data_IF_729253543467
#
_entry.id   IF_729253543467
#
_cell.length_a   1.000
_cell.length_b   1.000
_cell.length_c   1.000
_cell.angle_alpha   90.00
_cell.angle_beta   90.00
_cell.angle_gamma   90.00
#
_symmetry.space_group_name_H-M   'P 1'
#
loop_
_entity.id
_entity.type
_entity.pdbx_description
1 polymer ?
#
# COMPACT_ATOMS: atom_id res chain seq x y z
N UNK A 1 39.31 60.38 -17.40
CA UNK A 1 38.11 60.35 -16.97
C UNK A 1 37.31 59.20 -16.18
N UNK A 2 37.79 57.70 -17.23
CA UNK A 2 37.28 56.06 -17.11
C UNK A 2 37.60 55.83 -15.59
N UNK A 3 38.87 56.52 -15.19
CA UNK A 3 39.02 55.43 -14.57
C UNK A 3 38.72 55.50 -12.76
N UNK A 4 38.36 56.86 -12.80
CA UNK A 4 37.45 57.60 -11.34
C UNK A 4 35.66 56.57 -11.71
N UNK A 5 35.44 56.78 -12.82
CA UNK A 5 34.36 56.12 -12.95
C UNK A 5 33.52 55.45 -12.18
N UNK A 6 34.54 53.94 -12.31
CA UNK A 6 34.10 52.73 -12.32
C UNK A 6 34.38 52.57 -10.15
N UNK A 7 34.95 53.23 -9.75
CA UNK A 7 35.25 52.95 -8.03
C UNK A 7 34.27 53.58 -7.53
N UNK A 8 33.97 54.81 -7.89
CA UNK A 8 32.22 55.83 -7.67
C UNK A 8 31.17 54.72 -7.87
N UNK A 9 31.16 53.88 -9.33
CA UNK A 9 30.19 53.36 -9.32
C UNK A 9 30.17 51.97 -8.92
N UNK A 10 31.08 51.47 -8.40
CA UNK A 10 31.46 50.23 -7.21
C UNK A 10 31.08 50.68 -6.09
N UNK A 11 31.32 51.75 -5.12
CA UNK A 11 30.92 52.42 -4.25
C UNK A 11 29.12 52.47 -3.65
N UNK A 12 28.57 53.40 -4.90
CA UNK A 12 27.48 53.46 -4.73
C UNK A 12 26.74 52.15 -5.14
N UNK A 13 26.90 51.23 -5.83
CA UNK A 13 26.85 49.95 -5.83
C UNK A 13 27.06 48.85 -4.62
N UNK A 14 27.98 48.91 -3.82
CA UNK A 14 27.98 48.46 -2.77
C UNK A 14 27.23 48.94 -1.74
N UNK A 15 27.23 50.24 -1.44
CA UNK A 15 25.94 51.33 -0.72
C UNK A 15 24.80 50.83 -0.73
N UNK A 16 24.11 50.92 -1.91
CA UNK A 16 23.12 50.80 -2.21
C UNK A 16 22.73 48.39 -1.75
N UNK A 17 23.76 47.70 -2.17
CA UNK A 17 23.39 46.55 -1.41
C UNK A 17 23.84 46.17 -0.09
N UNK A 18 23.93 47.24 0.64
CA UNK A 18 24.25 47.11 1.89
C UNK A 18 23.06 47.32 2.81
N UNK A 19 22.31 48.36 1.94
CA UNK A 19 21.08 48.90 2.70
C UNK A 19 19.93 47.77 2.29
N UNK A 20 19.79 47.05 1.04
CA UNK A 20 19.42 45.94 0.38
C UNK A 20 18.84 45.04 1.23
N UNK A 21 20.63 44.40 1.98
CA UNK A 21 20.62 43.23 2.92
C UNK A 21 19.93 44.07 3.78
N UNK A 22 20.57 45.16 4.81
CA UNK A 22 19.47 45.49 5.85
C UNK A 22 17.95 45.24 5.95
N UNK A 23 17.55 45.67 4.68
CA UNK A 23 16.28 45.86 4.15
C UNK A 23 15.79 43.93 4.64
N UNK A 24 16.26 43.27 3.62
CA UNK A 24 16.14 41.76 3.70
C UNK A 24 16.38 40.70 5.58
N UNK A 25 16.76 41.77 5.72
CA UNK A 25 17.19 41.03 7.32
C UNK A 25 15.98 41.44 7.81
N UNK A 26 15.84 43.22 8.02
CA UNK A 26 14.72 43.20 8.78
C UNK A 26 13.20 42.41 8.61
N UNK A 27 12.95 42.19 7.06
CA UNK A 27 12.03 41.78 6.23
C UNK A 27 11.76 40.08 7.26
N UNK A 28 12.94 39.44 7.52
CA UNK A 28 13.03 38.35 7.91
C UNK A 28 13.04 38.04 9.03
N UNK A 29 13.42 39.26 10.23
CA UNK A 29 12.68 39.21 11.34
C UNK A 29 11.26 39.52 11.80
N UNK A 30 10.78 40.22 11.25
CA UNK A 30 9.31 40.57 10.60
C UNK A 30 8.78 39.67 10.10
N UNK A 31 8.87 38.51 9.38
CA UNK A 31 8.70 37.40 8.70
C UNK A 31 8.64 36.30 10.17
N UNK A 32 9.29 36.15 11.01
CA UNK A 32 9.86 34.97 11.80
C UNK A 32 8.67 35.92 13.00
N UNK A 33 8.55 36.79 13.36
CA UNK A 33 7.20 37.30 14.07
C UNK A 33 6.21 37.17 13.78
N UNK A 34 5.73 37.21 12.40
CA UNK A 34 4.45 36.85 11.83
C UNK A 34 4.42 35.64 12.35
N UNK A 35 4.96 34.64 11.45
CA UNK A 35 4.98 33.35 11.96
C UNK A 35 4.38 32.74 13.13
N UNK A 36 5.00 33.31 13.84
CA UNK A 36 5.22 32.93 15.81
C UNK A 36 3.49 33.33 16.23
N UNK A 37 2.99 33.99 15.59
CA UNK A 37 1.27 34.26 15.89
C UNK A 37 0.49 33.79 14.83
N UNK A 38 1.10 32.82 13.37
CA UNK A 38 -0.21 32.32 12.95
C UNK A 38 -0.34 31.17 13.33
N UNK A 39 -1.55 30.50 13.06
CA UNK A 39 -1.34 28.84 12.92
C UNK A 39 -0.24 27.73 12.63
N UNK A 40 -0.16 26.54 13.27
CA UNK A 40 0.72 25.94 12.56
C UNK A 40 0.49 25.55 11.22
N UNK A 41 -0.68 25.08 11.01
CA UNK A 41 -1.37 24.62 8.98
C UNK A 41 -1.31 26.07 8.57
N UNK A 42 -0.42 26.56 7.50
CA UNK A 42 -0.67 27.69 6.53
C UNK A 42 -1.44 26.94 5.35
N UNK A 43 -2.38 27.34 5.25
CA UNK A 43 -3.08 26.83 3.27
C UNK A 43 -3.02 27.68 2.42
N UNK A 44 -2.16 27.27 1.34
CA UNK A 44 -1.96 28.26 0.17
C UNK A 44 -2.94 28.27 -0.74
N UNK A 45 -3.52 28.86 -1.52
CA UNK A 45 -4.69 29.38 -2.69
C UNK A 45 -3.45 29.12 -3.69
N UNK A 46 -4.37 28.72 -4.74
CA UNK A 46 -3.23 28.29 -6.27
C UNK A 46 -2.94 29.95 -6.70
N UNK A 47 -3.62 31.08 -6.24
CA UNK A 47 -3.20 32.30 -6.23
C UNK A 47 -1.64 32.42 -6.02
N UNK A 48 -1.68 32.48 -4.45
CA UNK A 48 -0.48 32.51 -3.80
C UNK A 48 0.82 31.88 -4.02
N UNK A 49 0.07 30.40 -4.25
CA UNK A 49 1.08 29.62 -5.20
C UNK A 49 2.32 30.30 -6.42
N UNK A 50 1.13 30.66 -7.37
CA UNK A 50 1.74 30.56 -8.52
C UNK A 50 2.32 32.16 -8.04
N UNK A 51 2.37 33.24 -7.25
CA UNK A 51 3.13 34.38 -7.17
C UNK A 51 4.35 34.11 -6.15
N UNK A 52 4.34 33.11 -5.25
CA UNK A 52 5.69 32.19 -4.57
C UNK A 52 6.80 31.85 -6.01
N UNK A 53 5.76 30.90 -6.91
CA UNK A 53 6.45 30.70 -7.93
C UNK A 53 7.41 31.41 -8.69
N UNK A 54 6.46 32.73 -9.08
CA UNK A 54 7.03 33.82 -9.98
C UNK A 54 8.22 34.59 -9.23
N UNK A 55 8.08 34.95 -8.26
CA UNK A 55 9.55 35.47 -7.30
C UNK A 55 10.23 34.56 -7.29
N UNK A 56 10.20 33.46 -6.85
CA UNK A 56 11.13 32.69 -6.48
C UNK A 56 11.71 31.71 -7.68
N UNK A 57 11.77 31.80 -8.48
CA UNK A 57 11.64 31.31 -10.12
C UNK A 57 13.26 31.95 -10.44
N UNK A 58 12.91 33.33 -10.06
CA UNK A 58 14.00 33.92 -10.78
C UNK A 58 15.55 34.10 -9.59
N UNK A 59 15.25 33.82 -8.29
CA UNK A 59 16.56 33.34 -7.71
C UNK A 59 16.88 31.75 -7.67
N UNK A 60 16.50 30.76 -8.38
CA UNK A 60 17.15 29.70 -8.08
C UNK A 60 17.68 28.55 -7.48
N UNK A 61 18.76 28.25 -7.14
CA UNK A 61 19.11 27.29 -6.06
C UNK A 61 19.20 27.99 -4.53
N UNK A 62 19.20 29.83 -4.53
CA UNK A 62 19.21 30.27 -3.61
C UNK A 62 17.91 30.63 -2.62
N UNK A 63 17.07 29.98 -3.32
CA UNK A 63 15.74 30.51 -2.84
C UNK A 63 15.80 29.06 -1.38
N UNK A 64 16.55 27.82 -1.76
CA UNK A 64 16.27 26.91 -0.50
C UNK A 64 16.79 27.32 0.69
N UNK A 65 17.42 28.82 1.18
CA UNK A 65 17.82 29.30 2.20
C UNK A 65 16.98 30.30 2.33
N UNK A 66 15.92 31.15 1.85
CA UNK A 66 14.34 31.99 1.94
C UNK A 66 13.42 31.14 2.40
N UNK A 67 13.17 29.82 1.47
CA UNK A 67 11.77 29.20 1.78
C UNK A 67 11.58 28.97 3.34
N UNK A 68 10.81 29.29 3.67
CA UNK A 68 10.27 29.44 5.35
C UNK A 68 8.66 28.84 5.04
N UNK A 69 8.01 28.99 4.11
CA UNK A 69 6.27 28.64 4.35
C UNK A 69 6.16 27.65 3.77
N UNK A 70 6.62 26.84 2.13
CA UNK A 70 6.45 26.09 1.79
C UNK A 70 8.16 24.69 1.73
N UNK A 71 8.04 23.81 1.67
CA UNK A 71 9.54 22.51 1.58
C UNK A 71 9.32 23.23 0.43
N UNK A 72 11.27 23.21 0.24
CA UNK A 72 11.87 23.08 -1.29
C UNK A 72 11.52 22.39 -1.89
N UNK A 73 11.23 20.96 -1.88
CA UNK A 73 10.39 19.65 -2.52
C UNK A 73 9.25 20.08 -3.05
N UNK A 74 8.33 20.49 -2.45
CA UNK A 74 6.79 21.40 -2.90
C UNK A 74 7.27 22.54 -3.75
N UNK A 75 7.70 23.19 -3.29
CA UNK A 75 8.06 24.07 -4.59
C UNK A 75 8.78 23.97 -6.12
N UNK A 76 10.08 23.37 -5.58
CA UNK A 76 9.94 22.18 -6.95
C UNK A 76 8.78 21.53 -8.06
N UNK A 77 8.35 20.92 -6.98
CA UNK A 77 7.34 20.17 -7.62
C UNK A 77 6.20 21.16 -8.05
N UNK A 78 6.10 22.17 -7.75
CA UNK A 78 4.78 23.46 -8.42
C UNK A 78 5.49 23.86 -9.48
N UNK A 79 6.84 24.55 -9.55
CA UNK A 79 7.28 24.87 -10.97
C UNK A 79 7.56 23.81 -11.78
N UNK A 80 7.63 22.22 -11.52
CA UNK A 80 7.46 21.73 -12.69
C UNK A 80 6.32 21.29 -13.72
N UNK A 81 5.19 21.30 -12.28
CA UNK A 81 3.70 21.14 -12.86
C UNK A 81 3.37 22.24 -13.40
N UNK A 82 3.69 23.81 -13.06
CA UNK A 82 3.64 24.75 -14.11
C UNK A 82 3.96 24.74 -15.86
N UNK A 83 5.43 24.16 -15.56
CA UNK A 83 6.23 24.39 -16.57
C UNK A 83 5.69 22.26 -17.66
N UNK A 84 5.25 21.32 -17.17
CA UNK A 84 4.43 20.78 -17.58
C UNK A 84 3.68 20.69 -17.86
N UNK A 85 2.44 21.49 -17.17
CA UNK A 85 0.88 21.77 -17.37
C UNK A 85 0.75 22.65 -18.33
N UNK A 86 2.09 23.61 -18.91
CA UNK A 86 2.12 24.27 -20.12
C UNK A 86 2.62 23.75 -21.39
N UNK A 87 3.27 22.42 -21.25
CA UNK A 87 3.23 21.28 -22.59
C UNK A 87 2.36 20.48 -23.35
N UNK A 88 1.74 19.67 -21.51
CA UNK A 88 0.73 19.31 -22.18
C UNK A 88 -0.73 19.46 -21.84
N UNK A 89 -1.37 19.65 -22.73
CA UNK A 89 -2.80 19.77 -22.72
C UNK A 89 -3.56 19.31 -21.52
N UNK A 90 -4.14 19.62 -20.67
CA UNK A 90 -4.57 19.12 -19.72
C UNK A 90 -5.13 17.39 -19.85
N UNK A 91 -4.57 16.17 -19.84
CA UNK A 91 -5.42 15.33 -19.98
C UNK A 91 -6.55 15.06 -18.74
N UNK A 92 -7.60 15.28 -19.44
CA UNK A 92 -8.97 15.56 -18.44
C UNK A 92 -8.56 14.13 -17.68
N UNK A 93 -9.11 14.94 -16.66
CA UNK A 93 -8.88 13.65 -15.12
C UNK A 93 -8.86 12.57 -15.60
N UNK A 94 -7.81 11.98 -16.41
CA UNK A 94 -7.51 10.37 -16.50
C UNK A 94 -7.43 9.88 -15.31
N UNK A 95 -8.31 9.33 -14.64
CA UNK A 95 -8.29 8.53 -13.24
C UNK A 95 -7.00 8.15 -13.14
N UNK A 96 -6.31 8.17 -12.19
CA UNK A 96 -5.44 8.03 -11.45
C UNK A 96 -5.77 7.03 -10.74
N UNK A 97 -5.02 5.46 -11.87
CA UNK A 97 -5.77 4.60 -11.26
C UNK A 97 -4.99 3.90 -10.14
N UNK A 98 -5.31 4.26 -9.22
CA UNK A 98 -4.70 4.31 -7.45
C UNK A 98 -5.29 2.52 -7.16
N UNK A 99 -4.52 1.81 -7.80
CA UNK A 99 -4.37 0.21 -7.35
C UNK A 99 -3.91 -0.65 -8.18
N UNK A 100 -3.07 -1.88 -7.25
CA UNK A 100 -3.01 -2.68 -8.30
C UNK A 100 -4.20 -3.26 -9.12
N UNK A 101 -3.08 -3.48 -10.52
CA UNK A 101 -4.13 -3.94 -11.31
C UNK A 101 -5.79 -5.15 -10.33
N UNK A 102 -6.90 -4.81 -10.53
CA UNK A 102 -7.79 -6.35 -10.35
C UNK A 102 -7.43 -7.23 -10.60
N UNK A 103 -7.34 -8.44 -10.30
CA UNK A 103 -7.26 -9.60 -10.52
C UNK A 103 -8.29 -9.72 -11.83
N UNK A 104 -7.28 -10.50 -13.05
CA UNK A 104 -7.88 -10.19 -14.32
C UNK A 104 -9.21 -10.75 -14.28
N UNK A 105 -10.07 -10.20 -14.72
CA UNK A 105 -11.84 -10.23 -14.43
C UNK A 105 -12.13 -11.58 -14.99
N UNK A 106 -11.55 -12.21 -16.02
CA UNK A 106 -11.82 -13.63 -16.14
C UNK A 106 -11.33 -14.21 -15.47
N UNK A 107 -10.39 -14.60 -14.25
CA UNK A 107 -10.65 -15.28 -13.21
C UNK A 107 -11.74 -14.98 -11.97
N UNK A 108 -11.54 -13.75 -11.71
CA UNK A 108 -13.14 -13.73 -10.79
C UNK A 108 -13.96 -14.03 -11.11
N UNK A 109 -14.61 -13.98 -12.72
CA UNK A 109 -16.10 -14.26 -13.22
C UNK A 109 -15.80 -16.00 -13.13
N UNK A 110 -15.10 -16.29 -13.05
CA UNK A 110 -14.34 -18.21 -13.23
C UNK A 110 -14.71 -18.42 -11.45
N UNK A 111 -14.01 -17.72 -10.63
CA UNK A 111 -14.35 -18.08 -9.50
C UNK A 111 -15.91 -17.63 -8.58
N UNK A 112 -16.26 -16.90 -9.40
CA UNK A 112 -18.15 -16.39 -9.23
C UNK A 112 -18.86 -18.01 -9.89
N UNK A 113 -19.06 -18.35 -11.45
CA UNK A 113 -19.33 -19.34 -11.59
C UNK A 113 -19.30 -20.80 -11.14
N UNK A 114 -17.96 -20.96 -10.71
CA UNK A 114 -17.92 -22.18 -9.88
C UNK A 114 -18.65 -22.18 -8.49
N UNK A 115 -18.85 -20.65 -7.65
CA UNK A 115 -19.56 -20.43 -6.46
C UNK A 115 -21.24 -21.05 -6.76
N UNK A 116 -21.79 -20.50 -8.11
CA UNK A 116 -22.76 -20.60 -8.47
C UNK A 116 -23.51 -21.87 -8.38
N UNK A 117 -22.57 -22.59 -9.67
CA UNK A 117 -22.81 -24.10 -10.01
C UNK A 117 -22.95 -25.29 -8.78
N UNK A 118 -21.59 -24.92 -7.99
CA UNK A 118 -21.65 -25.92 -6.97
C UNK A 118 -21.77 -25.79 -5.62
N UNK A 119 -21.94 -24.37 -5.07
CA UNK A 119 -22.15 -24.47 -3.71
C UNK A 119 -21.13 -24.22 -3.09
N UNK A 120 -19.99 -24.38 -3.68
CA UNK A 120 -18.29 -24.64 -2.57
C UNK A 120 -18.18 -23.30 -1.88
N UNK A 121 -17.80 -23.92 -0.38
CA UNK A 121 -16.95 -23.27 0.55
C UNK A 121 -15.06 -22.50 -0.37
N UNK A 122 -14.96 -21.72 0.26
CA UNK A 122 -13.47 -20.78 0.19
C UNK A 122 -12.14 -21.85 -0.45
N UNK A 123 -12.29 -22.39 0.86
CA UNK A 123 -11.06 -23.91 0.68
C UNK A 123 -11.20 -24.38 -0.65
N UNK A 124 -12.41 -24.95 -1.28
CA UNK A 124 -12.51 -26.17 -2.24
C UNK A 124 -12.49 -25.39 -3.33
N UNK A 125 -12.68 -23.92 -3.91
CA UNK A 125 -12.45 -23.35 -4.45
C UNK A 125 -11.39 -22.49 -5.14
N UNK A 126 -10.55 -22.17 -3.43
CA UNK A 126 -8.51 -22.64 -3.91
C UNK A 126 -8.33 -23.60 -4.01
N UNK A 127 -8.88 -24.88 -3.90
CA UNK A 127 -8.00 -25.64 -4.51
C UNK A 127 -8.46 -26.40 -6.07
N UNK A 128 -9.66 -25.97 -6.50
CA UNK A 128 -10.25 -26.16 -7.94
C UNK A 128 -9.46 -24.73 -8.74
N UNK A 129 -9.07 -23.68 -7.90
CA UNK A 129 -8.32 -22.76 -8.99
C UNK A 129 -6.63 -23.41 -9.14
N UNK A 130 -6.28 -23.88 -7.95
CA UNK A 130 -4.98 -24.40 -8.51
C UNK A 130 -4.96 -25.38 -9.41
N UNK A 131 -5.95 -26.48 -9.23
CA UNK A 131 -5.76 -27.56 -10.16
C UNK A 131 -6.30 -27.10 -11.62
N UNK A 132 -7.06 -25.80 -12.00
CA UNK A 132 -6.94 -25.04 -12.81
C UNK A 132 -5.59 -24.07 -13.06
N UNK A 133 -4.33 -23.88 -12.63
CA UNK A 133 -3.16 -23.52 -12.64
C UNK A 133 -3.29 -22.23 -11.99
N UNK A 134 -4.23 -21.65 -11.53
CA UNK A 134 -4.08 -20.42 -11.00
C UNK A 134 -3.69 -20.56 -9.51
N UNK A 135 -2.78 -19.77 -8.88
CA UNK A 135 -2.64 -19.44 -7.67
C UNK A 135 -3.05 -18.34 -6.89
N UNK A 136 -4.36 -18.75 -6.35
CA UNK A 136 -4.81 -17.63 -5.70
C UNK A 136 -5.44 -17.99 -4.27
N UNK A 137 -4.96 -16.70 -3.40
CA UNK A 137 -5.05 -16.83 -2.24
C UNK A 137 -6.01 -16.78 -1.20
N UNK A 138 -6.77 -17.58 -0.75
CA UNK A 138 -8.23 -17.68 0.06
C UNK A 138 -8.92 -16.47 0.58
N UNK A 139 -7.60 -15.62 0.76
CA UNK A 139 -8.71 -13.90 0.93
C UNK A 139 -9.06 -13.77 -0.49
N UNK A 140 -8.11 -13.56 -1.81
CA UNK A 140 -8.63 -12.98 -2.64
C UNK A 140 -9.96 -13.71 -3.43
N UNK A 141 -10.21 -14.91 -3.12
CA UNK A 141 -11.45 -15.54 -2.97
C UNK A 141 -12.36 -14.92 -2.39
N UNK A 142 -11.78 -14.77 -1.30
CA UNK A 142 -13.17 -14.42 -0.20
C UNK A 142 -13.61 -13.00 -0.52
N UNK A 143 -12.59 -12.35 -1.18
CA UNK A 143 -12.63 -10.66 -1.46
C UNK A 143 -13.97 -10.56 -2.52
N UNK A 144 -13.42 -11.40 -3.43
CA UNK A 144 -14.22 -11.51 -5.08
C UNK A 144 -15.47 -12.16 -4.91
N UNK A 145 -15.92 -12.71 -3.96
CA UNK A 145 -17.19 -13.40 -3.44
C UNK A 145 -18.14 -12.02 -2.52
N UNK A 146 -16.95 -11.83 -1.48
CA UNK A 146 -18.34 -10.80 -0.39
C UNK A 146 -18.52 -9.76 -2.08
N UNK A 147 -17.33 -9.24 -2.43
CA UNK A 147 -17.96 -8.09 -3.48
C UNK A 147 -19.03 -8.52 -4.67
N UNK A 148 -19.25 -9.75 -5.02
CA UNK A 148 -20.13 -10.10 -5.71
C UNK A 148 -21.62 -10.74 -4.95
N UNK A 149 -21.56 -10.49 -3.54
CA UNK A 149 -22.59 -10.68 -2.84
C UNK A 149 -22.89 -12.40 -2.42
N UNK A 150 -22.32 -13.16 -2.50
CA UNK A 150 -21.92 -14.19 -2.41
C UNK A 150 -21.36 -15.10 -1.32
N UNK A 151 -21.52 -14.26 -0.40
CA UNK A 151 -21.29 -14.43 1.09
C UNK A 151 -21.51 -16.26 1.02
N UNK A 152 -20.41 -17.20 2.38
CA UNK A 152 -20.91 -18.41 2.49
C UNK A 152 -22.14 -18.23 3.70
N UNK A 153 -22.99 -19.39 3.28
CA UNK A 153 -24.13 -19.34 4.61
C UNK A 153 -23.28 -20.42 4.92
N UNK A 154 -23.96 -20.00 6.59
CA UNK A 154 -23.74 -21.06 7.96
C UNK A 154 -23.11 -22.76 7.38
N UNK A 155 -23.97 -23.29 6.09
CA UNK A 155 -24.51 -24.70 5.85
C UNK A 155 -23.18 -24.50 4.59
N UNK A 156 -22.30 -23.92 4.55
CA UNK A 156 -21.19 -23.83 4.17
C UNK A 156 -19.98 -24.29 4.39
N UNK A 157 -20.04 -24.42 6.52
CA UNK A 157 -19.06 -25.22 7.01
C UNK A 157 -18.95 -26.53 6.44
N UNK A 158 -17.34 -27.61 6.35
CA UNK A 158 -17.34 -28.50 5.78
C UNK A 158 -17.99 -29.73 7.77
N UNK A 159 -18.68 -30.54 7.66
CA UNK A 159 -19.28 -31.04 7.92
C UNK A 159 -18.93 -31.54 9.35
N UNK A 160 -19.32 -31.08 10.53
CA UNK A 160 -18.69 -31.32 11.76
C UNK A 160 -18.08 -32.59 11.63
N UNK A 161 -17.09 -32.50 12.39
CA UNK A 161 -16.53 -34.47 12.56
C UNK A 161 -17.77 -35.73 12.59
N UNK A 162 -18.54 -35.23 13.97
CA UNK A 162 -19.61 -35.61 14.25
C UNK A 162 -20.65 -36.44 13.19
N UNK A 163 -20.93 -35.19 11.74
CA UNK A 163 -22.17 -35.64 11.42
C UNK A 163 -21.23 -36.45 10.36
N UNK A 164 -20.14 -35.90 9.61
CA UNK A 164 -19.10 -37.08 9.35
C UNK A 164 -19.41 -38.41 9.34
N UNK A 165 -19.16 -38.66 11.04
CA UNK A 165 -18.69 -40.08 11.21
C UNK A 165 -20.30 -41.02 11.59
N UNK A 166 -21.12 -40.27 11.40
CA UNK A 166 -22.48 -40.65 11.27
C UNK A 166 -22.91 -40.57 9.48
N UNK A 167 -22.43 -39.94 8.74
CA UNK A 167 -23.21 -40.44 7.69
C UNK A 167 -22.06 -41.79 7.35
N UNK A 168 -20.67 -42.02 7.84
CA UNK A 168 -19.77 -42.98 7.30
C UNK A 168 -19.43 -43.95 8.24
N UNK A 169 -20.30 -43.79 9.41
CA UNK A 169 -20.39 -45.16 10.28
C UNK A 169 -20.81 -46.64 9.79
N UNK A 170 -21.57 -46.62 8.95
CA UNK A 170 -22.23 -48.02 8.06
C UNK A 170 -20.97 -48.60 7.23
N UNK A 171 -20.25 -47.71 6.75
CA UNK A 171 -19.48 -47.95 5.59
C UNK A 171 -18.15 -48.38 6.64
N UNK A 172 -17.85 -47.78 7.52
CA UNK A 172 -16.03 -48.06 8.29
C UNK A 172 -16.83 -49.05 9.62
N UNK A 173 -18.19 -49.57 9.47
CA UNK A 173 -18.04 -50.84 10.57
C UNK A 173 -17.37 -51.83 9.51
N UNK A 174 -17.52 -52.01 8.24
CA UNK A 174 -16.98 -53.04 7.29
C UNK A 174 -15.58 -52.61 6.83
N UNK A 175 -14.86 -51.45 7.61
CA UNK A 175 -13.58 -51.58 7.99
C UNK A 175 -12.68 -52.03 8.83
N UNK A 176 -13.02 -53.21 9.04
CA UNK A 176 -12.16 -54.03 9.80
C UNK A 176 -10.54 -53.25 9.91
N UNK A 177 -10.52 -52.85 10.81
CA UNK A 177 -8.86 -51.91 10.83
C UNK A 177 -7.73 -53.53 10.86
N UNK A 178 -7.54 -53.80 10.14
CA UNK A 178 -7.25 -55.56 10.48
C UNK A 178 -5.89 -55.07 10.32
N UNK A 179 -5.41 -55.19 11.89
CA UNK A 179 -4.01 -55.34 12.23
C UNK A 179 -2.86 -56.72 11.77
N UNK A 180 -2.10 -56.35 10.52
CA UNK A 180 -1.14 -57.50 10.07
C UNK A 180 0.17 -57.72 10.97
N UNK A 181 0.18 -59.03 11.51
CA UNK A 181 1.10 -59.10 12.33
C UNK A 181 1.89 -59.04 11.68
N UNK A 182 3.56 -58.50 11.55
CA UNK A 182 4.89 -59.07 10.87
C UNK A 182 5.95 -59.04 11.62
N UNK A 183 6.57 -60.17 10.96
CA UNK A 183 7.65 -60.55 11.60
C UNK A 183 8.87 -59.94 11.49
N UNK A 184 9.87 -59.31 12.19
CA UNK A 184 11.03 -58.57 12.05
C UNK A 184 12.03 -59.08 12.82
N UNK A 185 13.32 -58.80 12.31
CA UNK A 185 14.34 -59.90 12.79
C UNK A 185 14.25 -59.71 13.96
N UNK A 186 14.07 -58.80 15.00
CA UNK A 186 13.84 -58.34 16.29
C UNK A 186 12.90 -58.84 17.07
N UNK A 187 11.98 -59.32 16.59
CA UNK A 187 10.46 -60.30 17.27
C UNK A 187 9.54 -59.70 16.55
N UNK A 188 8.06 -60.46 16.96
CA UNK A 188 6.58 -60.31 16.30
C UNK A 188 6.43 -58.86 16.42
N UNK A 189 6.16 -57.86 15.61
CA UNK A 189 5.73 -56.52 15.98
C UNK A 189 4.33 -55.83 15.23
N UNK A 190 3.88 -55.73 16.13
CA UNK A 190 2.35 -55.10 15.96
C UNK A 190 2.65 -53.94 15.62
N UNK A 191 2.19 -53.55 14.05
CA UNK A 191 2.92 -52.03 13.42
C UNK A 191 1.59 -51.31 13.63
N UNK A 192 0.88 -50.74 14.85
CA UNK A 192 0.12 -50.23 15.24
C UNK A 192 0.85 -48.80 14.39
N UNK A 193 0.01 -48.03 13.20
CA UNK A 193 -0.06 -47.63 12.61
C UNK A 193 -0.44 -46.06 13.04
N UNK A 194 -0.85 -45.87 14.01
CA UNK A 194 -1.35 -44.71 15.44
C UNK A 194 -0.43 -44.45 16.58
N UNK A 195 0.75 -43.56 15.92
CA UNK A 195 1.53 -43.16 16.79
C UNK A 195 0.53 -42.15 17.45
N UNK A 196 0.73 -42.65 18.56
CA UNK A 196 -0.26 -42.48 19.90
C UNK A 196 0.35 -40.95 20.44
N UNK A 197 -0.48 -39.62 20.27
CA UNK A 197 0.25 -38.36 20.83
C UNK A 197 -0.54 -38.48 22.02
N UNK A 198 -0.41 -39.27 22.96
CA UNK A 198 -0.48 -38.97 24.02
C UNK A 198 0.89 -38.65 25.18
N UNK A 199 0.81 -37.95 25.95
CA UNK A 199 2.01 -36.56 26.60
C UNK A 199 2.95 -38.21 28.13
N UNK A 200 3.74 -39.02 28.00
CA UNK A 200 3.95 -39.96 28.42
C UNK A 200 4.21 -38.65 30.18
N UNK A 201 3.74 -38.72 30.68
CA UNK A 201 3.53 -38.25 32.28
C UNK A 201 4.81 -39.75 32.99
N UNK A 202 5.84 -39.11 33.24
CA UNK A 202 6.52 -40.10 34.50
C UNK A 202 6.69 -39.25 35.90
N UNK A 203 6.48 -40.07 36.57
CA UNK A 203 6.46 -39.72 38.36
C UNK A 203 7.98 -39.67 38.47
N UNK A 204 8.14 -38.42 39.26
CA UNK A 204 8.91 -37.75 40.25
C UNK A 204 8.84 -36.64 41.43
#
# INVERSE_FOLDING_TARGET
>A
MAVIVHPLLTLLASLTRQELAQQVTYLKAENAILRSKLPDRITLNNQERRRLVRHGKKLGPRIKDLISIVSYSTFRRWIRTMEDGATKRPKSKAEKKLGRPRTEECIADTIIRIRKETGWGYTKIVQAMRRLGHRISRQTVKNILVEAGLCPDPSDHPDTWSDFLKRHAATMWQCDFASKRKWTIKGMDDQRHGRSLLPRVYPH
#
